data_IF_566121834906
#
_entry.id   IF_566121834906
#
_cell.length_a   1.000
_cell.length_b   1.000
_cell.length_c   1.000
_cell.angle_alpha   90.00
_cell.angle_beta   90.00
_cell.angle_gamma   90.00
#
_symmetry.space_group_name_H-M   'P 1'
#
loop_
_entity.id
_entity.type
_entity.pdbx_description
1 polymer ?
#
# COMPACT_ATOMS: atom_id res chain seq x y z
N UNK A 1 28.53 -2.55 86.93
CA UNK A 1 28.45 -1.88 85.75
C UNK A 1 28.33 -2.75 84.24
N UNK A 2 27.24 -2.66 83.98
CA UNK A 2 26.89 -3.75 82.77
C UNK A 2 26.48 -2.85 81.67
N UNK A 3 27.28 -3.09 80.49
CA UNK A 3 26.97 -2.16 79.48
C UNK A 3 26.26 -3.15 78.29
N UNK A 4 24.65 -2.84 78.31
CA UNK A 4 24.09 -4.36 77.24
C UNK A 4 24.24 -3.37 75.40
N UNK A 5 24.99 -3.68 74.84
CA UNK A 5 24.85 -3.66 73.65
C UNK A 5 23.31 -3.53 72.81
N UNK A 6 22.44 -2.73 72.75
CA UNK A 6 21.44 -3.00 71.63
C UNK A 6 21.86 -3.09 70.46
N UNK A 7 22.19 -4.33 69.47
CA UNK A 7 22.22 -4.19 68.05
C UNK A 7 20.79 -4.37 67.23
N UNK A 8 20.43 -2.98 66.80
CA UNK A 8 19.49 -3.23 65.84
C UNK A 8 19.26 -3.99 64.62
N UNK A 9 18.51 -4.21 63.95
CA UNK A 9 18.86 -5.01 62.70
C UNK A 9 18.50 -4.23 61.97
N UNK A 10 19.34 -4.04 60.77
CA UNK A 10 18.86 -3.34 59.46
C UNK A 10 18.42 -4.31 58.64
N UNK A 11 17.08 -4.15 58.44
CA UNK A 11 16.12 -4.38 57.14
C UNK A 11 16.67 -3.91 56.04
N UNK A 12 17.47 -4.65 55.19
CA UNK A 12 16.96 -4.26 53.79
C UNK A 12 16.05 -4.24 52.87
N UNK A 13 15.35 -3.54 52.83
CA UNK A 13 14.34 -3.48 51.88
C UNK A 13 14.62 -3.31 50.11
N UNK A 14 14.84 -4.54 49.82
CA UNK A 14 14.98 -4.94 48.03
C UNK A 14 13.82 -4.24 47.29
N UNK A 15 13.84 -3.19 46.86
CA UNK A 15 12.67 -2.50 45.62
C UNK A 15 12.75 -3.42 44.33
N UNK A 16 12.46 -4.04 44.07
CA UNK A 16 12.16 -4.72 43.11
C UNK A 16 11.48 -3.59 41.61
N UNK A 17 11.72 -3.28 41.08
CA UNK A 17 11.85 -2.34 40.21
C UNK A 17 11.35 -3.34 38.68
N UNK A 18 10.14 -3.67 38.68
CA UNK A 18 8.98 -3.99 38.01
C UNK A 18 9.44 -3.25 36.61
N UNK A 19 10.63 -3.90 35.86
CA UNK A 19 10.27 -2.49 33.81
C UNK A 19 9.11 -3.37 33.40
N UNK A 20 8.34 -2.94 33.22
CA UNK A 20 6.81 -2.93 32.46
C UNK A 20 8.03 -2.42 30.82
N UNK A 21 8.58 -3.60 30.37
CA UNK A 21 8.71 -3.28 28.93
C UNK A 21 7.69 -3.19 28.13
N UNK A 22 7.19 -2.03 28.36
CA UNK A 22 6.13 -1.60 26.65
C UNK A 22 6.72 -2.61 25.27
N UNK A 23 5.65 -3.02 25.08
CA UNK A 23 5.97 -3.97 23.88
C UNK A 23 6.22 -2.84 23.06
N UNK A 24 7.00 -2.61 22.30
CA UNK A 24 7.09 -1.53 20.97
C UNK A 24 6.53 -1.84 19.78
N UNK A 25 5.09 -1.26 19.95
CA UNK A 25 4.34 -1.26 18.42
C UNK A 25 4.79 -1.23 17.64
N UNK A 26 5.51 -1.87 16.69
CA UNK A 26 6.17 -1.74 15.54
C UNK A 26 5.28 -1.44 14.65
N UNK A 27 5.67 0.42 14.89
CA UNK A 27 5.08 1.42 13.60
C UNK A 27 5.77 1.18 12.25
N UNK A 28 4.38 0.65 11.74
CA UNK A 28 4.51 0.65 10.06
C UNK A 28 4.35 2.09 9.37
N UNK A 29 5.09 3.15 9.22
CA UNK A 29 4.71 4.48 8.69
C UNK A 29 4.74 3.20 6.63
N UNK A 30 4.01 3.84 5.89
CA UNK A 30 3.96 3.90 4.25
C UNK A 30 3.55 5.57 4.09
N UNK A 31 4.23 6.38 3.46
CA UNK A 31 4.45 7.24 2.84
C UNK A 31 4.88 7.18 1.45
N UNK A 32 3.58 8.45 0.66
CA UNK A 32 3.50 7.97 -0.53
C UNK A 32 3.65 9.46 -1.14
N UNK A 33 4.72 9.90 -1.82
CA UNK A 33 4.72 11.13 -2.28
C UNK A 33 4.68 11.20 -3.61
N UNK A 34 3.34 12.10 -3.98
CA UNK A 34 2.99 12.26 -5.16
C UNK A 34 3.23 12.89 -6.01
N UNK A 35 4.39 13.91 -6.26
CA UNK A 35 5.09 14.98 -6.84
C UNK A 35 6.12 14.07 -7.12
N UNK A 36 6.71 13.21 -6.41
CA UNK A 36 7.65 12.43 -6.68
C UNK A 36 7.25 11.48 -6.92
N UNK A 37 6.36 11.02 -6.80
CA UNK A 37 5.80 9.51 -7.68
C UNK A 37 6.49 8.51 -6.81
N UNK A 38 7.16 8.34 -5.57
CA UNK A 38 7.98 7.50 -4.64
C UNK A 38 6.95 6.95 -3.57
N UNK A 39 7.27 6.23 -3.02
CA UNK A 39 6.60 5.58 -1.80
C UNK A 39 8.16 4.84 -0.78
N UNK A 40 8.36 5.62 0.35
CA UNK A 40 8.99 5.50 1.15
C UNK A 40 8.10 4.43 2.41
N UNK A 41 8.80 3.15 3.06
CA UNK A 41 8.74 2.36 3.79
C UNK A 41 9.06 2.47 5.08
N UNK A 42 9.06 3.01 6.53
CA UNK A 42 9.56 2.78 7.66
C UNK A 42 9.03 2.01 8.44
N UNK A 43 9.88 1.05 9.23
CA UNK A 43 9.31 0.38 10.80
C UNK A 43 10.08 0.79 11.86
N UNK A 44 9.32 1.31 12.75
CA UNK A 44 10.12 1.62 13.82
C UNK A 44 11.16 2.81 14.06
N UNK A 45 10.66 3.88 12.81
CA UNK A 45 11.36 4.97 12.82
C UNK A 45 12.75 4.09 11.47
N UNK A 46 13.10 3.36 11.42
CA UNK A 46 14.01 2.93 9.84
C UNK A 46 13.70 2.58 8.66
N UNK A 47 14.18 3.70 7.73
CA UNK A 47 13.47 2.97 6.27
C UNK A 47 13.69 2.19 6.08
N UNK A 48 12.72 1.11 5.29
CA UNK A 48 13.61 -0.71 4.68
C UNK A 48 13.35 0.22 3.24
N UNK A 49 12.48 0.67 2.92
CA UNK A 49 12.43 0.52 1.32
C UNK A 49 12.20 1.82 0.83
N UNK A 50 12.15 1.76 -0.73
CA UNK A 50 12.26 3.20 -1.38
C UNK A 50 11.73 2.97 -2.85
N UNK A 51 10.31 3.10 -3.05
CA UNK A 51 9.87 2.69 -4.49
C UNK A 51 9.39 3.50 -5.52
N UNK A 52 9.89 3.06 -6.87
CA UNK A 52 8.40 4.41 -7.32
C UNK A 52 7.12 3.39 -7.42
N UNK A 53 6.61 4.78 -7.82
CA UNK A 53 4.91 4.07 -7.54
C UNK A 53 4.01 5.24 -8.78
N UNK A 54 2.81 4.63 -9.01
CA UNK A 54 1.88 4.96 -9.63
C UNK A 54 0.76 5.52 -9.35
N UNK A 55 0.14 6.70 -9.27
CA UNK A 55 -0.71 7.41 -8.08
C UNK A 55 -1.92 7.94 -9.57
N UNK A 56 -2.93 8.47 -8.97
CA UNK A 56 -3.90 8.75 -9.94
C UNK A 56 -3.66 10.01 -10.95
N UNK A 57 -3.94 9.69 -11.95
CA UNK A 57 -3.76 10.85 -12.94
C UNK A 57 -4.96 12.07 -12.72
N UNK A 58 -4.53 12.70 -13.60
CA UNK A 58 -5.98 14.64 -13.61
C UNK A 58 -7.09 13.73 -13.92
N UNK A 59 -7.74 14.15 -13.15
CA UNK A 59 -9.20 13.51 -12.85
C UNK A 59 -9.26 12.48 -12.19
N UNK A 60 -8.61 12.08 -11.61
CA UNK A 60 -8.67 11.01 -10.46
C UNK A 60 -7.73 11.03 -9.68
N UNK A 61 -7.76 11.80 -8.89
CA UNK A 61 -6.17 12.40 -7.88
C UNK A 61 -6.75 10.96 -6.78
N UNK A 62 -5.45 10.66 -6.18
CA UNK A 62 -5.17 9.89 -5.06
C UNK A 62 -5.40 10.58 -3.62
N UNK A 63 -6.47 10.32 -3.16
CA UNK A 63 -6.40 11.46 -1.63
C UNK A 63 -5.02 11.32 -0.98
N UNK A 64 -4.76 12.94 -0.76
CA UNK A 64 -3.85 13.41 0.45
C UNK A 64 -4.73 13.17 1.72
N UNK A 65 -3.87 12.72 2.91
CA UNK A 65 -3.93 12.95 4.04
C UNK A 65 -3.13 11.55 4.42
N UNK A 66 -3.76 11.37 6.15
CA UNK A 66 -3.32 10.52 6.86
C UNK A 66 -4.68 9.26 6.79
N UNK A 67 -4.24 7.81 6.63
CA UNK A 67 -4.98 6.85 6.65
C UNK A 67 -4.89 5.64 7.45
N UNK A 68 -5.26 4.70 8.03
CA UNK A 68 -5.22 3.56 8.12
C UNK A 68 -5.67 2.12 7.45
N UNK A 69 -4.87 1.25 6.83
CA UNK A 69 -5.53 0.51 5.97
C UNK A 69 -6.54 -0.18 6.81
N UNK A 70 -7.66 -1.07 6.23
CA UNK A 70 -8.55 -1.92 7.05
C UNK A 70 -9.65 -2.85 6.31
N UNK A 71 -8.56 -2.94 5.31
CA UNK A 71 -8.94 -4.38 4.47
C UNK A 71 -7.71 -4.98 3.58
N UNK A 72 -7.73 -6.14 3.26
CA UNK A 72 -6.47 -6.65 2.55
C UNK A 72 -6.89 -7.94 1.68
N UNK A 73 -6.37 -7.67 0.67
CA UNK A 73 -7.12 -9.06 -0.77
C UNK A 73 -5.34 -9.28 -1.45
N UNK A 74 -5.20 -10.85 -1.31
CA UNK A 74 -3.87 -11.35 -2.33
C UNK A 74 -4.43 -11.24 -3.49
N UNK A 75 -6.52 -11.47 -3.87
CA UNK A 75 -6.29 -11.54 -5.21
C UNK A 75 -7.53 -10.84 -5.47
N UNK A 76 -7.37 -9.65 -5.70
CA UNK A 76 -8.57 -8.86 -5.42
C UNK A 76 -8.63 -8.24 -7.18
N UNK A 77 -10.13 -7.62 -7.91
CA UNK A 77 -9.93 -7.78 -9.17
C UNK A 77 -11.11 -5.78 -8.82
N UNK A 78 -10.75 -5.15 -9.86
CA UNK A 78 -11.35 -4.06 -9.30
C UNK A 78 -13.15 -3.77 -10.36
N UNK A 79 -13.88 -4.09 -9.56
CA UNK A 79 -15.09 -3.76 -9.89
C UNK A 79 -15.63 -2.72 -10.70
N UNK A 80 -14.88 -1.31 -10.95
CA UNK A 80 -15.08 -0.07 -11.59
C UNK A 80 -14.62 0.02 -13.25
N UNK A 81 -13.10 -0.72 -12.53
CA UNK A 81 -11.92 -0.16 -14.56
C UNK A 81 -11.99 -1.60 -14.86
N UNK A 82 -12.69 -2.59 -15.57
CA UNK A 82 -12.44 -3.48 -16.98
C UNK A 82 -11.98 -4.80 -15.66
N UNK A 83 -12.49 -4.73 -14.45
CA UNK A 83 -11.78 -6.02 -13.69
C UNK A 83 -10.20 -6.48 -13.59
N UNK A 84 -9.44 -5.37 -13.82
CA UNK A 84 -7.82 -5.41 -13.54
C UNK A 84 -7.75 -5.92 -12.36
N UNK A 85 -6.80 -6.69 -12.39
CA UNK A 85 -6.30 -6.98 -11.82
C UNK A 85 -5.56 -6.42 -10.74
N UNK A 86 -5.72 -6.51 -9.29
CA UNK A 86 -5.29 -5.90 -8.26
C UNK A 86 -4.27 -6.84 -7.33
N UNK A 87 -3.50 -7.29 -7.22
CA UNK A 87 -2.90 -8.08 -6.51
C UNK A 87 -2.49 -8.07 -5.38
N UNK A 88 -2.68 -8.39 -4.07
CA UNK A 88 -2.02 -7.50 -2.40
C UNK A 88 -2.28 -6.37 -2.83
N UNK A 89 -4.00 -6.20 -2.79
CA UNK A 89 -4.19 -5.29 -2.29
C UNK A 89 -4.70 -4.86 -0.60
N UNK A 90 -4.48 -3.11 -0.33
CA UNK A 90 -4.18 -2.75 0.93
C UNK A 90 -4.76 -1.30 1.06
N UNK A 91 -6.25 -1.42 1.23
CA UNK A 91 -7.39 -0.59 1.46
C UNK A 91 -7.46 0.33 2.19
N UNK A 92 -6.89 1.49 2.16
CA UNK A 92 -6.98 2.59 3.01
C UNK A 92 -8.09 3.75 2.94
N UNK A 93 -9.11 3.77 1.71
CA UNK A 93 -9.94 4.76 1.71
C UNK A 93 -11.39 3.56 1.45
N UNK A 94 -12.27 4.20 2.13
CA UNK A 94 -14.05 3.39 2.22
C UNK A 94 -14.60 3.56 1.04
N UNK A 95 -14.07 4.35 -0.39
CA UNK A 95 -14.29 5.36 -1.39
C UNK A 95 -13.34 3.95 -2.77
N UNK A 96 -12.62 2.99 -1.95
CA UNK A 96 -12.22 1.99 -2.79
C UNK A 96 -10.68 2.40 -3.34
N UNK A 97 -9.91 3.16 -3.04
CA UNK A 97 -8.62 3.39 -2.47
C UNK A 97 -8.08 1.94 -2.09
N UNK A 98 -7.08 1.86 -2.61
CA UNK A 98 -6.24 0.99 -2.42
C UNK A 98 -4.54 0.87 -2.97
N UNK A 99 -3.23 0.50 -1.89
CA UNK A 99 -2.06 0.34 -2.81
C UNK A 99 -1.99 -1.47 -3.32
N UNK A 100 -1.80 -1.66 -4.17
CA UNK A 100 -1.86 -2.92 -5.00
C UNK A 100 -0.32 -2.95 -6.08
N UNK A 101 -0.58 -4.24 -6.36
CA UNK A 101 0.25 -5.02 -7.57
C UNK A 101 -0.23 -4.74 -9.04
N UNK A 102 0.78 -3.54 -10.06
CA UNK A 102 0.43 -4.01 -11.24
C UNK A 102 1.23 -4.77 -12.18
N UNK A 103 0.79 -5.01 -13.24
CA UNK A 103 1.94 -5.90 -14.18
C UNK A 103 2.36 -4.82 -15.38
N UNK A 104 1.31 -3.51 -15.28
CA UNK A 104 2.25 -2.60 -16.00
C UNK A 104 2.83 -1.82 -15.49
N UNK A 105 4.44 -2.21 -15.14
CA UNK A 105 5.47 -1.81 -14.26
C UNK A 105 6.23 -0.65 -15.20
N UNK A 106 5.57 -0.18 -16.17
CA UNK A 106 6.79 0.85 -17.61
C UNK A 106 5.64 2.21 -17.35
N UNK A 107 4.50 1.97 -16.02
CA UNK A 107 3.81 3.43 -15.58
C UNK A 107 4.25 3.74 -14.42
N UNK A 108 5.16 2.82 -13.53
CA UNK A 108 5.74 3.56 -12.32
C UNK A 108 6.21 4.72 -12.31
N UNK A 109 6.11 5.85 -11.62
CA UNK A 109 7.21 6.62 -11.53
C UNK A 109 6.20 7.94 -12.15
N UNK A 110 4.90 7.46 -12.74
CA UNK A 110 3.96 8.63 -13.48
C UNK A 110 2.67 8.57 -12.58
N UNK A 111 2.08 9.53 -12.66
CA UNK A 111 0.44 9.69 -12.33
C UNK A 111 -0.57 9.47 -13.06
N UNK A 112 -1.08 8.32 -13.49
CA UNK A 112 -1.72 7.87 -14.71
C UNK A 112 -2.71 6.53 -14.12
N UNK A 113 -3.02 6.17 -12.95
CA UNK A 113 -3.84 5.39 -12.18
C UNK A 113 -5.00 6.12 -12.37
N UNK A 114 -6.45 5.37 -11.85
CA UNK A 114 -8.02 5.95 -11.67
C UNK A 114 -7.80 6.46 -10.07
N UNK A 115 -7.00 6.43 -9.14
CA UNK A 115 -6.98 6.91 -8.07
C UNK A 115 -6.03 6.05 -6.76
N UNK A 116 -6.27 4.73 -7.23
CA UNK A 116 -4.61 3.87 -6.62
C UNK A 116 -3.92 3.84 -6.83
N UNK A 117 -2.34 3.57 -5.37
CA UNK A 117 -1.08 2.94 -5.42
C UNK A 117 -0.95 2.41 -6.21
N UNK A 118 0.44 1.93 -7.12
CA UNK A 118 0.23 1.20 -7.83
C UNK A 118 1.73 0.67 -7.66
N UNK A 119 1.97 -0.45 -7.55
CA UNK A 119 3.79 -0.93 -7.39
C UNK A 119 3.84 -1.89 -7.83
N UNK A 120 5.31 -2.43 -8.39
CA UNK A 120 5.45 -3.79 -9.64
C UNK A 120 4.75 -5.32 -8.27
N UNK A 121 4.33 -5.75 -8.85
CA UNK A 121 3.41 -6.91 -8.39
C UNK A 121 4.44 -7.61 -6.75
N UNK A 122 5.96 -7.79 -7.05
CA UNK A 122 6.91 -7.94 -5.99
C UNK A 122 7.30 -7.34 -4.61
N UNK A 123 7.01 -5.85 -5.04
CA UNK A 123 7.20 -4.91 -3.76
C UNK A 123 5.37 -5.01 -3.75
N UNK A 124 4.71 -5.19 -4.07
CA UNK A 124 3.26 -5.07 -3.39
C UNK A 124 3.26 -6.39 -2.45
N UNK A 125 3.87 -7.36 -2.87
CA UNK A 125 3.41 -8.55 -1.96
C UNK A 125 4.35 -8.84 -1.57
N UNK A 126 5.67 -7.63 -1.52
CA UNK A 126 6.64 -7.84 0.10
C UNK A 126 5.85 -6.49 1.37
N UNK A 127 5.01 -5.48 0.60
CA UNK A 127 4.94 -4.75 1.20
C UNK A 127 3.44 -5.55 2.28
N UNK A 128 2.44 -6.11 1.28
CA UNK A 128 1.41 -6.81 1.96
C UNK A 128 1.68 -7.46 3.28
N UNK A 129 2.86 -8.30 2.77
CA UNK A 129 3.70 -9.16 4.00
C UNK A 129 3.85 -8.57 5.35
N UNK A 130 4.77 -7.54 4.81
CA UNK A 130 5.14 -6.34 5.85
C UNK A 130 3.92 -5.72 6.92
N UNK A 131 2.77 -5.26 5.76
CA UNK A 131 1.51 -4.84 6.92
C UNK A 131 0.69 -6.15 7.05
N UNK A 132 0.62 -7.42 7.10
CA UNK A 132 0.18 -8.22 7.61
C UNK A 132 0.81 -8.87 8.87
N UNK A 133 2.31 -8.95 8.94
CA UNK A 133 2.83 -9.16 10.12
C UNK A 133 3.16 -7.88 10.56
N UNK A 134 3.09 -6.86 10.75
CA UNK A 134 3.26 -5.52 12.16
C UNK A 134 1.56 -5.00 11.89
N UNK A 135 0.57 -5.74 11.31
CA UNK A 135 -0.98 -6.01 11.75
C UNK A 135 -1.22 -4.19 11.03
N UNK A 136 -2.44 -4.00 10.53
CA UNK A 136 -3.08 -3.01 9.71
C UNK A 136 -3.44 -2.11 10.64
N UNK A 137 -3.80 -2.10 12.49
CA UNK A 137 -3.74 -1.66 13.72
C UNK A 137 -3.09 -0.75 13.92
N UNK A 138 -1.18 -1.39 13.64
CA UNK A 138 0.46 -0.73 13.67
C UNK A 138 0.64 0.11 12.53
N UNK A 139 -0.16 0.02 11.45
CA UNK A 139 0.43 0.41 9.95
C UNK A 139 -0.82 1.75 9.65
N UNK A 140 1.00 3.04 9.25
CA UNK A 140 -0.47 4.29 8.84
C UNK A 140 0.44 4.39 7.59
N UNK A 141 -0.86 4.85 6.60
CA UNK A 141 -0.55 5.48 4.74
C UNK A 141 -0.54 7.10 4.72
N UNK A 142 0.46 7.57 4.78
CA UNK A 142 0.18 8.79 4.00
C UNK A 142 0.55 9.50 3.07
N UNK A 143 -0.55 10.28 2.16
CA UNK A 143 -0.04 10.73 0.80
C UNK A 143 0.29 12.32 1.01
N UNK A 144 0.87 13.06 0.53
CA UNK A 144 0.86 13.69 -0.08
C UNK A 144 1.65 14.40 -1.01
N UNK A 145 1.72 15.65 -1.52
CA UNK A 145 2.28 16.08 -2.87
C UNK A 145 0.73 16.78 -3.42
N UNK A 146 1.40 17.24 -4.80
CA UNK A 146 0.12 17.17 -5.64
C UNK A 146 0.60 16.38 -6.92
N UNK A 147 -0.27 16.34 -7.65
CA UNK A 147 0.10 15.35 -8.77
C UNK A 147 0.91 16.24 -9.73
N UNK A 148 2.34 15.64 -10.43
CA UNK A 148 2.78 16.31 -11.06
C UNK A 148 2.15 17.08 -12.29
N UNK A 149 2.07 18.18 -12.77
CA UNK A 149 1.41 18.65 -13.56
C UNK A 149 1.84 18.28 -14.97
N UNK A 150 1.32 17.48 -15.40
CA UNK A 150 1.27 16.32 -16.84
C UNK A 150 0.70 17.69 -17.44
N UNK A 151 1.84 18.41 -18.21
CA UNK A 151 1.95 18.95 -19.61
C UNK A 151 0.70 18.20 -20.41
N UNK A 152 -0.01 18.89 -21.27
CA UNK A 152 -1.22 18.67 -22.28
C UNK A 152 -0.66 17.36 -22.59
N UNK A 153 -0.91 16.16 -22.34
CA UNK A 153 -0.67 14.50 -22.51
C UNK A 153 -1.03 14.40 -23.81
N UNK A 154 -0.27 14.38 -24.93
CA UNK A 154 -0.82 13.97 -26.20
C UNK A 154 -1.65 12.98 -26.00
N UNK A 155 -2.56 12.46 -26.53
CA UNK A 155 -3.53 10.88 -25.59
C UNK A 155 -3.00 10.36 -26.91
N UNK A 156 -1.39 9.72 -26.55
CA UNK A 156 -0.92 8.40 -26.68
C UNK A 156 -1.90 7.33 -25.70
N UNK A 157 -2.98 6.89 -25.81
CA UNK A 157 -3.24 5.50 -25.56
C UNK A 157 -2.42 4.79 -25.21
N UNK A 158 -2.21 4.36 -24.26
CA UNK A 158 -1.14 3.55 -23.38
C UNK A 158 -1.86 2.23 -24.37
N UNK A 159 -0.83 1.92 -25.72
CA UNK A 159 -1.05 0.48 -26.00
C UNK A 159 -0.55 -0.50 -24.67
N UNK A 160 -1.61 -1.27 -24.97
CA UNK A 160 -1.19 -2.44 -23.80
C UNK A 160 -0.17 -3.30 -24.18
N UNK A 161 0.92 -3.72 -23.67
CA UNK A 161 2.02 -4.66 -23.69
C UNK A 161 1.72 -5.56 -24.47
N UNK A 162 2.19 -5.68 -25.83
CA UNK A 162 1.96 -7.31 -26.45
C UNK A 162 3.10 -7.98 -25.72
N UNK A 163 2.68 -9.70 -25.70
CA UNK A 163 3.70 -10.77 -25.67
C UNK A 163 4.56 -10.75 -26.21
N UNK A 164 5.20 -9.77 -26.91
CA UNK A 164 6.52 -9.89 -27.75
C UNK A 164 7.37 -8.37 -26.87
N UNK A 165 6.57 -7.48 -26.40
CA UNK A 165 7.30 -6.77 -25.44
C UNK A 165 8.46 -7.13 -24.39
N UNK A 166 9.54 -6.97 -24.77
CA UNK A 166 10.75 -7.15 -23.51
C UNK A 166 10.19 -7.00 -22.09
N UNK A 167 9.24 -6.16 -21.85
CA UNK A 167 8.63 -6.03 -20.54
C UNK A 167 7.75 -6.35 -20.18
N UNK A 168 6.89 -7.06 -21.05
CA UNK A 168 5.64 -8.04 -20.75
C UNK A 168 5.82 -9.05 -19.68
N UNK A 169 5.20 -9.00 -18.92
CA UNK A 169 5.58 -10.28 -17.82
C UNK A 169 3.85 -10.79 -17.88
N UNK A 170 4.01 -12.06 -18.76
CA UNK A 170 2.32 -12.64 -18.63
C UNK A 170 1.75 -12.94 -17.07
N UNK A 171 0.82 -12.41 -17.21
CA UNK A 171 -0.27 -12.45 -15.92
C UNK A 171 -0.24 -14.36 -15.42
N UNK A 172 0.16 -14.64 -14.09
CA UNK A 172 0.45 -15.98 -13.49
C UNK A 172 -0.75 -16.55 -14.08
N UNK A 173 -1.20 -17.85 -14.29
CA UNK A 173 -1.87 -18.72 -15.52
C UNK A 173 -3.33 -19.02 -14.62
N UNK A 174 -3.39 -18.52 -13.10
CA UNK A 174 -4.54 -18.62 -12.46
C UNK A 174 -5.41 -17.06 -13.18
N UNK A 175 -5.02 -15.76 -13.26
CA UNK A 175 -5.52 -14.61 -14.07
C UNK A 175 -5.74 -14.79 -15.27
N UNK A 176 -4.99 -15.46 -15.98
CA UNK A 176 -5.03 -15.44 -17.58
C UNK A 176 -6.56 -16.25 -17.53
N UNK A 177 -7.05 -17.01 -16.64
CA UNK A 177 -8.35 -18.30 -16.56
C UNK A 177 -9.77 -17.73 -16.29
N UNK A 178 -9.04 -16.38 -15.49
CA UNK A 178 -10.30 -15.46 -15.13
C UNK A 178 -10.50 -14.10 -16.04
N UNK A 179 -9.42 -14.37 -16.64
CA UNK A 179 -9.94 -12.78 -18.13
C UNK A 179 -10.16 -14.00 -19.43
N UNK A 180 -10.09 -15.26 -19.54
CA UNK A 180 -11.00 -15.73 -20.43
C UNK A 180 -12.20 -16.37 -20.68
N UNK A 181 -12.20 -16.51 -18.97
CA UNK A 181 -13.86 -16.34 -18.42
C UNK A 181 -15.23 -15.73 -18.54
N UNK A 182 -14.94 -14.62 -18.61
CA UNK A 182 -15.85 -13.64 -19.02
C UNK A 182 -16.68 -13.38 -20.00
N UNK A 183 -18.06 -13.23 -19.75
CA UNK A 183 -19.09 -12.94 -20.35
C UNK A 183 -18.83 -11.64 -20.77
N UNK A 184 -18.49 -11.24 -22.32
CA UNK A 184 -18.10 -9.73 -23.22
C UNK A 184 -19.45 -8.41 -22.49
N UNK A 185 -19.16 -7.43 -21.90
CA UNK A 185 -19.77 -6.59 -21.84
C UNK A 185 -20.48 -6.15 -22.62
N UNK A 186 -22.11 -5.96 -22.09
CA UNK A 186 -22.97 -5.58 -22.97
C UNK A 186 -22.62 -4.58 -23.02
N UNK A 187 -22.62 -4.77 -24.40
CA UNK A 187 -22.39 -3.17 -25.43
C UNK A 187 -23.38 -2.36 -24.69
N UNK A 188 -23.22 -0.83 -24.50
CA UNK A 188 -24.03 -0.05 -24.42
C UNK A 188 -24.71 0.55 -25.33
N UNK A 189 -26.28 0.31 -25.27
CA UNK A 189 -27.02 0.82 -25.94
C UNK A 189 -27.72 2.26 -25.69
N UNK A 190 -26.58 2.49 -26.90
CA UNK A 190 -27.17 4.15 -27.46
C UNK A 190 -28.21 4.01 -27.93
N UNK A 191 -29.41 4.43 -26.93
CA UNK A 191 -30.78 5.20 -27.87
C UNK A 191 -30.44 6.21 -28.42
N UNK A 192 -30.55 6.37 -29.46
CA UNK A 192 -30.80 7.28 -30.28
C UNK A 192 -32.24 7.53 -30.58
N UNK A 193 -32.83 8.73 -30.26
CA UNK A 193 -34.07 9.06 -29.61
C UNK A 193 -33.79 9.88 -31.06
N UNK A 194 -34.93 9.54 -31.92
CA UNK A 194 -35.38 10.96 -32.66
C UNK A 194 -35.84 12.23 -32.08
#
# INVERSE_FOLDING_TARGET
MRITHFIAPLTAATVAVLMFGEAAHADLLIQVDKSAQRMTVTVNGAQLYDWPVTTGGRGYDTPSGTFKPFRMEIDHYSDEFDNAPMPYSIFFTQTGNAIHGTYEQRNLGRAVSHGCVRLSVKNAATLWALVKREKMANTKVVLSGAIPDAGPVARSRPMPLTPDDPLYRAPPPQYQRAYEARPPLPTPFFLFGR
#
